data_IF_690410059964
#
_entry.id   IF_690410059964
#
_cell.length_a   1.000
_cell.length_b   1.000
_cell.length_c   1.000
_cell.angle_alpha   90.00
_cell.angle_beta   90.00
_cell.angle_gamma   90.00
#
_symmetry.space_group_name_H-M   'P 1'
#
loop_
_entity.id
_entity.type
_entity.pdbx_description
1 polymer ?
#
# COMPACT_ATOMS: atom_id res chain seq x y z
N UNK A 1 -11.43 -5.72 13.66
CA UNK A 1 -10.99 -7.01 13.03
C UNK A 1 -11.36 -8.05 14.14
N UNK A 2 -12.79 -8.31 13.75
CA UNK A 2 -13.64 -9.40 14.87
C UNK A 2 -14.00 -10.25 14.22
N UNK A 3 -14.24 -10.37 12.70
CA UNK A 3 -14.90 -12.05 12.08
C UNK A 3 -13.72 -12.12 10.57
N UNK A 4 -13.70 -13.02 10.63
CA UNK A 4 -12.45 -13.42 9.03
C UNK A 4 -11.41 -13.48 9.27
N UNK A 5 -10.49 -13.55 10.71
CA UNK A 5 -9.23 -13.83 11.03
C UNK A 5 -8.55 -14.92 10.81
N UNK A 6 -9.72 -15.86 10.71
CA UNK A 6 -9.15 -17.79 10.62
C UNK A 6 -9.02 -17.99 8.89
N UNK A 7 -9.79 -16.90 8.17
CA UNK A 7 -10.16 -16.67 6.55
C UNK A 7 -9.02 -16.39 5.53
N UNK A 8 -7.93 -15.82 6.44
CA UNK A 8 -6.86 -14.71 5.99
C UNK A 8 -5.74 -15.88 5.45
N UNK A 9 -5.49 -16.11 4.22
CA UNK A 9 -4.53 -16.54 3.62
C UNK A 9 -3.49 -15.92 3.42
N UNK A 10 -3.41 -14.74 3.72
CA UNK A 10 -1.86 -14.14 3.68
C UNK A 10 -2.89 -12.44 4.74
N UNK A 11 -1.29 -11.95 5.15
CA UNK A 11 -1.36 -10.52 6.11
C UNK A 11 -2.05 -9.54 4.98
N UNK A 12 -2.89 -8.78 5.98
CA UNK A 12 -3.73 -7.78 5.37
C UNK A 12 -2.52 -6.54 5.46
N UNK A 13 -1.93 -5.92 4.28
CA UNK A 13 -1.04 -4.96 4.28
C UNK A 13 -1.95 -3.09 4.08
N UNK A 14 -1.61 -2.11 4.22
CA UNK A 14 -1.89 -1.32 4.52
C UNK A 14 -1.12 -0.26 3.11
N UNK A 15 -1.42 0.17 2.30
CA UNK A 15 -0.80 1.29 1.17
C UNK A 15 -1.48 2.83 1.71
N UNK A 16 -0.53 3.55 2.25
CA UNK A 16 -0.65 5.08 2.12
C UNK A 16 0.28 5.86 1.62
N UNK A 17 -0.21 7.73 1.72
CA UNK A 17 0.94 8.22 1.21
C UNK A 17 2.66 8.23 2.52
N UNK A 18 3.47 8.53 2.05
CA UNK A 18 4.61 8.93 3.03
C UNK A 18 4.22 9.60 3.96
N UNK A 19 4.91 9.22 5.22
CA UNK A 19 4.50 10.06 6.80
C UNK A 19 5.30 11.14 6.77
N UNK A 20 5.08 12.50 5.38
CA UNK A 20 5.76 13.17 5.85
C UNK A 20 4.58 14.37 5.22
N UNK A 21 4.91 15.90 5.91
CA UNK A 21 4.02 17.08 4.93
C UNK A 21 4.37 16.73 3.73
N UNK A 22 2.66 16.76 3.21
CA UNK A 22 2.61 16.58 1.85
C UNK A 22 3.72 17.86 1.08
N UNK A 23 4.39 17.75 -0.18
CA UNK A 23 5.53 18.91 -0.47
C UNK A 23 5.06 19.31 -1.66
N UNK A 24 5.06 20.64 -1.97
CA UNK A 24 4.47 21.45 -3.36
C UNK A 24 5.43 20.90 -4.49
N UNK A 25 6.87 20.68 -4.39
CA UNK A 25 7.20 20.35 -5.46
C UNK A 25 6.98 19.16 -6.24
N UNK A 26 6.54 19.43 -7.51
CA UNK A 26 5.60 18.25 -8.46
C UNK A 26 6.37 16.88 -8.20
N UNK A 27 7.23 16.74 -8.55
CA UNK A 27 8.41 15.46 -8.54
C UNK A 27 8.26 14.92 -6.80
N UNK A 28 8.39 15.69 -5.59
CA UNK A 28 8.62 15.10 -4.48
C UNK A 28 6.59 15.29 -4.15
N UNK A 29 5.31 15.75 -4.48
CA UNK A 29 4.50 15.35 -4.31
C UNK A 29 3.79 13.74 -4.90
N UNK A 30 4.41 14.03 -6.02
CA UNK A 30 4.20 11.88 -6.64
C UNK A 30 4.55 11.20 -5.84
N UNK A 31 5.84 11.55 -5.24
CA UNK A 31 6.35 10.48 -4.95
C UNK A 31 5.85 10.46 -2.83
N UNK A 32 5.65 11.49 -2.46
CA UNK A 32 4.59 11.14 -1.14
C UNK A 32 3.37 10.45 -1.65
N UNK A 33 2.42 10.48 -2.49
CA UNK A 33 1.36 10.00 -2.79
C UNK A 33 1.20 8.49 -3.09
N UNK A 34 0.02 7.71 -2.44
CA UNK A 34 -0.35 6.18 -3.25
C UNK A 34 -0.27 6.75 -4.23
N UNK A 35 -0.13 5.57 -5.49
CA UNK A 35 -0.31 5.33 -6.51
C UNK A 35 -0.62 4.33 -7.37
N UNK A 36 -0.71 3.93 -8.23
CA UNK A 36 -1.49 1.95 -8.76
C UNK A 36 -0.36 1.43 -8.90
N UNK A 37 1.20 1.69 -9.05
CA UNK A 37 2.18 0.81 -8.49
C UNK A 37 2.61 0.85 -7.39
N UNK A 38 2.55 1.32 -6.22
CA UNK A 38 2.76 0.92 -4.76
C UNK A 38 1.61 0.12 -4.79
N UNK A 39 0.23 -0.13 -5.10
CA UNK A 39 -1.07 -1.26 -4.66
C UNK A 39 -0.49 -2.19 -5.53
N UNK A 40 -0.28 -1.79 -6.84
CA UNK A 40 0.06 -3.56 -7.43
C UNK A 40 1.37 -4.38 -6.76
N UNK A 41 2.03 -3.27 -6.42
CA UNK A 41 3.43 -3.76 -5.41
C UNK A 41 3.03 -4.66 -4.37
N UNK A 42 2.09 -4.00 -3.33
CA UNK A 42 1.36 -4.65 -2.37
C UNK A 42 0.84 -5.45 -2.42
N UNK A 43 -0.26 -5.44 -3.62
CA UNK A 43 -1.43 -6.77 -4.09
C UNK A 43 -0.20 -7.99 -4.55
N UNK A 44 0.82 -7.69 -5.09
CA UNK A 44 1.93 -9.12 -5.38
C UNK A 44 2.68 -9.64 -4.30
N UNK A 45 2.71 -8.65 -3.10
CA UNK A 45 3.50 -9.23 -2.09
C UNK A 45 2.25 -10.49 -1.42
N UNK A 46 0.90 -10.14 -1.38
CA UNK A 46 0.11 -10.82 -0.75
C UNK A 46 -0.28 -11.73 -1.44
N UNK A 47 -0.45 -11.92 -3.05
CA UNK A 47 -0.86 -12.83 -3.77
C UNK A 47 0.52 -14.02 -4.12
N UNK A 48 0.22 -15.28 -4.03
CA UNK A 48 1.32 -16.47 -4.35
C UNK A 48 1.77 -16.27 -5.75
N UNK A 49 2.23 -14.97 -6.14
CA UNK A 49 2.04 -15.33 -7.60
C UNK A 49 3.67 -13.64 -7.10
N UNK A 50 4.67 -14.70 -7.97
CA UNK A 50 6.15 -13.95 -8.54
C UNK A 50 5.68 -13.31 -9.69
#
# INVERSE_FOLDING_TARGET
MEQGFDDLDAPVLRVTNEDVPLPYAANLEKAAIVNPDKVVEAVRKVCYRK
#
